data_IF_357623542862
#
_entry.id   IF_357623542862
#
_cell.length_a   1.000
_cell.length_b   1.000
_cell.length_c   1.000
_cell.angle_alpha   90.00
_cell.angle_beta   90.00
_cell.angle_gamma   90.00
#
_symmetry.space_group_name_H-M   'P 1'
#
loop_
_entity.id
_entity.type
_entity.pdbx_description
1 polymer ?
#
# COMPACT_ATOMS: atom_id res chain seq x y z
N UNK A 1 -6.97 -13.73 -18.21
CA UNK A 1 -7.94 -13.98 -18.99
C UNK A 1 -7.43 -13.81 -20.01
N UNK A 2 -7.64 -14.74 -21.38
CA UNK A 2 -7.29 -14.30 -22.92
C UNK A 2 -7.72 -13.02 -23.13
N UNK A 3 -6.76 -12.51 -24.04
CA UNK A 3 -7.40 -11.25 -24.57
C UNK A 3 -7.67 -11.29 -26.21
N UNK A 4 -9.06 -10.83 -27.06
CA UNK A 4 -10.26 -10.36 -26.27
C UNK A 4 -10.75 -11.42 -25.55
N UNK A 5 -11.38 -12.64 -26.20
CA UNK A 5 -12.03 -13.66 -25.86
C UNK A 5 -11.71 -14.42 -24.54
N UNK A 6 -12.31 -14.24 -23.05
CA UNK A 6 -11.99 -15.50 -22.76
C UNK A 6 -12.65 -16.02 -22.70
N UNK A 7 -11.81 -17.23 -22.09
CA UNK A 7 -12.42 -18.49 -21.56
C UNK A 7 -13.74 -19.22 -21.35
N UNK A 8 -14.01 -18.27 -20.09
CA UNK A 8 -14.90 -18.54 -18.93
C UNK A 8 -15.99 -17.33 -19.19
N UNK A 9 -16.86 -17.74 -19.52
CA UNK A 9 -18.45 -16.77 -19.20
C UNK A 9 -17.70 -15.13 -18.57
N UNK A 10 -18.26 -14.10 -19.16
CA UNK A 10 -18.09 -13.10 -18.79
C UNK A 10 -19.22 -12.36 -18.76
N UNK A 11 -19.53 -11.39 -17.48
CA UNK A 11 -20.53 -10.68 -17.32
C UNK A 11 -19.62 -9.37 -16.66
N UNK A 12 -19.69 -7.82 -17.69
CA UNK A 12 -18.82 -6.99 -17.08
C UNK A 12 -20.52 -5.66 -17.16
N UNK A 13 -20.09 -5.48 -15.68
CA UNK A 13 -20.61 -3.96 -15.22
C UNK A 13 -20.01 -2.79 -14.99
N UNK A 14 -20.18 -1.61 -15.84
CA UNK A 14 -19.57 -0.48 -15.79
C UNK A 14 -20.37 0.69 -16.11
N UNK A 15 -19.81 1.42 -15.37
CA UNK A 15 -20.85 2.99 -15.71
C UNK A 15 -20.22 4.00 -16.85
N UNK A 16 -18.94 3.52 -17.39
CA UNK A 16 -18.50 4.46 -18.39
C UNK A 16 -18.72 3.29 -20.26
N UNK A 17 -19.31 3.52 -20.69
CA UNK A 17 -19.77 3.04 -21.75
C UNK A 17 -18.79 2.49 -22.84
N UNK A 18 -17.96 3.55 -22.91
CA UNK A 18 -16.46 3.28 -23.58
C UNK A 18 -15.12 2.24 -22.69
N UNK A 19 -15.55 1.35 -21.59
CA UNK A 19 -14.66 0.71 -21.09
C UNK A 19 -15.67 -0.70 -21.30
N UNK A 20 -16.77 -0.62 -21.95
CA UNK A 20 -17.81 -2.15 -22.20
C UNK A 20 -16.71 -2.66 -23.41
N UNK A 21 -15.90 -3.96 -22.83
CA UNK A 21 -15.13 -3.83 -24.49
C UNK A 21 -14.48 -3.48 -24.54
N UNK A 22 -13.48 -2.75 -24.26
CA UNK A 22 -12.28 -1.82 -23.84
C UNK A 22 -11.15 -2.69 -24.26
N UNK A 23 -10.94 -3.76 -23.32
CA UNK A 23 -9.87 -4.82 -22.93
C UNK A 23 -10.34 -6.19 -23.78
N UNK A 24 -11.83 -6.73 -22.83
CA UNK A 24 -11.89 -8.20 -23.14
C UNK A 24 -13.87 -8.01 -23.15
N UNK A 25 -13.84 -9.10 -24.61
CA UNK A 25 -15.28 -8.88 -24.97
C UNK A 25 -15.88 -9.80 -23.75
N UNK A 26 -17.04 -9.12 -23.27
CA UNK A 26 -17.84 -10.04 -22.25
C UNK A 26 -19.23 -10.57 -23.17
N UNK A 27 -19.47 -11.57 -22.55
CA UNK A 27 -20.86 -12.09 -22.87
C UNK A 27 -22.03 -11.74 -22.83
N UNK A 28 -21.69 -10.63 -21.48
CA UNK A 28 -22.86 -9.78 -21.01
C UNK A 28 -22.59 -8.42 -21.04
N UNK A 29 -22.15 -7.19 -21.08
CA UNK A 29 -22.07 -6.08 -20.91
C UNK A 29 -23.50 -4.89 -20.24
N UNK A 30 -23.34 -4.54 -19.17
CA UNK A 30 -24.12 -3.68 -18.57
C UNK A 30 -23.55 -2.65 -18.32
N UNK A 31 -24.36 -1.40 -18.92
CA UNK A 31 -23.85 -0.44 -19.12
C UNK A 31 -24.55 0.34 -17.81
N UNK A 32 -24.48 0.29 -16.14
CA UNK A 32 -24.90 1.49 -15.25
C UNK A 32 -23.57 1.61 -14.10
N UNK A 33 -23.94 2.26 -12.97
CA UNK A 33 -23.04 2.33 -11.86
C UNK A 33 -23.53 1.08 -10.57
N UNK A 34 -22.82 0.86 -9.67
CA UNK A 34 -22.83 -0.39 -8.76
C UNK A 34 -24.12 -0.01 -8.10
N UNK A 35 -24.86 1.22 -7.84
CA UNK A 35 -26.01 0.64 -6.52
C UNK A 35 -27.26 0.42 -7.54
N UNK A 36 -27.64 0.79 -8.89
CA UNK A 36 -28.97 0.09 -9.71
C UNK A 36 -28.43 -1.21 -9.72
N UNK A 37 -27.29 -1.89 -10.31
CA UNK A 37 -26.69 -3.18 -10.71
C UNK A 37 -26.80 -4.00 -9.08
N UNK A 38 -26.70 -3.60 -8.19
CA UNK A 38 -26.75 -4.35 -6.75
C UNK A 38 -28.20 -4.21 -5.92
N UNK A 39 -29.22 -2.94 -6.12
CA UNK A 39 -30.46 -3.03 -6.47
C UNK A 39 -31.20 -3.99 -7.30
N UNK A 40 -30.85 -4.11 -8.44
CA UNK A 40 -31.48 -5.32 -9.12
C UNK A 40 -31.32 -6.79 -8.56
N UNK A 41 -30.24 -6.83 -8.64
CA UNK A 41 -29.35 -7.87 -7.96
C UNK A 41 -30.08 -8.67 -6.93
N UNK A 42 -30.74 -7.65 -5.91
CA UNK A 42 -30.40 -8.26 -4.70
C UNK A 42 -32.54 -8.74 -4.99
N UNK A 43 -33.33 -8.46 -5.81
CA UNK A 43 -34.40 -9.14 -6.38
C UNK A 43 -34.28 -10.19 -7.19
N UNK A 44 -33.19 -10.92 -7.29
CA UNK A 44 -33.03 -12.15 -7.57
C UNK A 44 -32.90 -13.47 -6.53
N UNK A 45 -33.25 -14.37 -6.92
CA UNK A 45 -33.24 -15.53 -6.16
C UNK A 45 -32.03 -15.94 -6.01
N UNK A 46 -31.55 -16.17 -4.51
CA UNK A 46 -29.92 -16.32 -4.37
C UNK A 46 -29.26 -17.83 -4.72
N UNK A 47 -28.73 -17.69 -5.66
CA UNK A 47 -27.84 -18.95 -6.33
C UNK A 47 -27.19 -19.49 -5.39
N UNK A 48 -27.31 -21.23 -4.63
CA UNK A 48 -27.02 -21.75 -3.92
C UNK A 48 -25.58 -22.05 -4.10
N UNK A 49 -24.80 -21.72 -2.95
CA UNK A 49 -23.49 -22.17 -3.01
C UNK A 49 -22.95 -23.13 -3.13
N UNK A 50 -23.63 -24.32 -3.06
CA UNK A 50 -23.08 -25.78 -2.70
C UNK A 50 -22.04 -26.32 -3.54
N UNK A 51 -22.03 -25.85 -4.97
CA UNK A 51 -21.56 -26.46 -5.85
C UNK A 51 -19.67 -26.18 -5.83
N UNK A 52 -19.88 -25.00 -4.99
CA UNK A 52 -18.28 -23.51 -5.23
C UNK A 52 -18.17 -24.05 -3.76
N UNK A 53 -18.45 -24.80 -2.79
CA UNK A 53 -17.98 -24.74 -1.15
C UNK A 53 -16.50 -25.14 -1.26
N UNK A 54 -16.19 -26.83 -1.47
CA UNK A 54 -14.67 -26.79 -1.10
C UNK A 54 -13.92 -25.76 -2.34
N UNK A 55 -14.24 -25.28 -3.30
CA UNK A 55 -13.26 -24.22 -3.56
C UNK A 55 -13.23 -23.26 -3.00
N UNK A 56 -14.05 -22.59 -1.98
CA UNK A 56 -14.51 -21.50 -1.30
C UNK A 56 -13.59 -21.43 0.11
N UNK A 57 -13.69 -22.70 0.93
CA UNK A 57 -12.70 -23.48 1.77
C UNK A 57 -11.22 -23.31 0.95
N UNK A 58 -10.79 -23.61 -0.11
CA UNK A 58 -9.35 -23.67 -0.36
C UNK A 58 -8.59 -22.34 -0.72
N UNK A 59 -9.66 -21.24 -1.69
CA UNK A 59 -9.61 -20.22 -1.89
C UNK A 59 -9.55 -19.74 -1.11
N UNK A 60 -10.35 -19.48 0.48
CA UNK A 60 -10.00 -18.57 1.85
C UNK A 60 -8.89 -19.50 2.29
N UNK A 61 -8.49 -20.43 2.83
CA UNK A 61 -7.46 -20.91 3.55
C UNK A 61 -6.26 -20.53 2.74
N UNK A 62 -5.29 -20.14 1.21
CA UNK A 62 -4.67 -19.89 0.35
C UNK A 62 -4.68 -18.61 0.46
N UNK A 63 -5.46 -17.62 0.56
CA UNK A 63 -5.60 -16.07 0.77
C UNK A 63 -5.22 -16.20 2.65
N UNK A 64 -5.82 -16.77 3.44
CA UNK A 64 -5.76 -16.54 5.12
C UNK A 64 -3.59 -16.50 4.96
N UNK A 65 -3.20 -17.70 4.28
CA UNK A 65 -1.74 -18.33 4.22
C UNK A 65 -1.32 -17.16 3.70
N UNK A 66 -1.53 -16.37 2.37
CA UNK A 66 -1.04 -15.46 2.06
C UNK A 66 -0.71 -14.47 2.14
N UNK A 67 -1.67 -13.88 3.26
CA UNK A 67 -1.51 -12.67 3.97
C UNK A 67 -0.70 -12.34 5.37
N UNK A 68 0.00 -13.71 6.00
CA UNK A 68 1.04 -14.04 6.87
C UNK A 68 2.17 -13.50 6.61
N UNK A 69 3.07 -13.16 7.98
CA UNK A 69 4.27 -12.50 7.44
C UNK A 69 5.63 -13.23 7.06
N UNK A 70 5.96 -13.05 6.29
CA UNK A 70 7.42 -14.17 5.46
C UNK A 70 8.48 -13.63 6.11
N UNK A 71 9.55 -14.37 6.32
CA UNK A 71 10.40 -14.20 6.49
C UNK A 71 11.32 -13.12 5.71
N UNK A 72 12.47 -12.18 6.16
CA UNK A 72 13.11 -11.17 5.32
C UNK A 72 14.43 -11.17 6.00
N UNK A 73 15.44 -10.92 4.59
CA UNK A 73 16.73 -10.40 5.09
C UNK A 73 16.60 -9.05 6.36
N UNK A 74 17.44 -8.59 7.41
CA UNK A 74 18.15 -7.83 7.91
C UNK A 74 16.86 -7.57 9.25
N UNK A 75 17.67 -7.36 10.33
CA UNK A 75 17.12 -6.99 11.10
C UNK A 75 15.25 -6.57 11.31
N UNK A 76 14.83 -5.62 10.47
CA UNK A 76 13.85 -5.36 10.13
C UNK A 76 13.29 -6.33 8.84
N UNK A 77 11.67 -6.70 9.41
CA UNK A 77 10.90 -7.38 8.67
C UNK A 77 9.07 -6.94 8.73
N UNK A 78 9.40 -6.21 7.60
CA UNK A 78 8.01 -5.08 7.16
C UNK A 78 6.65 -5.83 6.90
N UNK A 79 6.60 -7.21 6.51
CA UNK A 79 5.76 -7.96 6.78
C UNK A 79 4.76 -7.68 8.32
N UNK A 80 5.72 -8.40 9.22
CA UNK A 80 5.37 -8.23 10.57
C UNK A 80 5.13 -6.85 10.92
N UNK A 81 5.76 -5.86 10.59
CA UNK A 81 5.09 -4.11 10.73
C UNK A 81 3.69 -4.34 10.12
N UNK A 82 3.53 -4.22 8.59
CA UNK A 82 2.37 -4.19 8.30
C UNK A 82 1.12 -5.34 8.79
N UNK A 83 1.28 -6.42 9.26
CA UNK A 83 0.54 -7.19 9.85
C UNK A 83 -0.06 -6.36 11.22
N UNK A 84 0.86 -6.21 12.14
CA UNK A 84 0.62 -5.07 13.03
C UNK A 84 -0.14 -4.10 12.58
N UNK A 85 0.42 -3.14 11.78
CA UNK A 85 -0.59 -1.83 11.60
C UNK A 85 -2.28 -2.24 11.08
N UNK A 86 -1.74 -3.59 10.64
CA UNK A 86 -3.26 -4.19 10.11
C UNK A 86 -4.19 -4.73 11.14
N UNK A 87 -3.51 -5.50 12.62
CA UNK A 87 -4.22 -5.62 13.82
C UNK A 87 -4.65 -4.91 14.57
N UNK A 88 -3.85 -3.86 14.97
CA UNK A 88 -3.83 -2.53 15.65
C UNK A 88 -5.08 -1.12 15.43
N UNK A 89 -4.91 -1.21 14.01
CA UNK A 89 -5.17 0.13 13.46
C UNK A 89 -6.82 -0.25 13.38
N UNK A 90 -7.56 0.94 13.95
CA UNK A 90 -9.19 0.77 13.61
C UNK A 90 -9.58 0.65 12.05
N UNK A 91 -10.84 0.21 12.20
CA UNK A 91 -10.96 0.11 10.85
C UNK A 91 -11.37 0.88 9.79
N UNK A 92 -11.52 1.98 10.53
CA UNK A 92 -11.12 3.32 9.41
C UNK A 92 -10.45 4.13 9.42
N UNK A 93 -9.40 3.46 9.59
CA UNK A 93 -7.97 4.14 9.61
C UNK A 93 -7.53 4.50 8.42
N UNK A 94 -7.09 5.55 7.69
CA UNK A 94 -6.66 5.69 6.43
C UNK A 94 -5.15 5.28 5.94
N UNK A 95 -5.17 4.80 4.98
CA UNK A 95 -3.89 3.83 4.59
C UNK A 95 -3.72 4.35 3.28
N UNK A 96 -2.09 5.27 3.09
CA UNK A 96 -1.95 5.58 2.12
C UNK A 96 -0.38 4.66 1.65
N UNK A 97 0.04 4.64 0.46
CA UNK A 97 1.16 4.28 -0.03
C UNK A 97 1.94 5.06 -1.09
N UNK A 98 2.78 5.49 -0.79
CA UNK A 98 3.97 5.67 -2.11
C UNK A 98 4.11 4.61 -3.11
N UNK A 99 4.36 4.84 -4.34
CA UNK A 99 4.82 4.27 -5.59
C UNK A 99 6.09 3.86 -5.48
N UNK A 100 6.36 2.34 -5.20
CA UNK A 100 7.65 1.68 -5.40
C UNK A 100 6.74 0.12 -4.67
N UNK A 101 7.93 -0.34 -4.66
CA UNK A 101 7.98 -2.18 -4.27
C UNK A 101 7.12 -1.91 -2.78
N UNK A 102 7.78 -0.95 -1.69
CA UNK A 102 6.56 -1.39 -0.57
C UNK A 102 5.30 -0.70 -0.17
N UNK A 103 4.63 -0.58 -1.17
CA UNK A 103 3.35 -0.81 -1.75
C UNK A 103 2.57 -2.37 -2.08
N UNK A 104 3.78 -3.15 -2.39
CA UNK A 104 3.24 -4.67 -2.42
C UNK A 104 3.58 -4.82 -1.03
N UNK A 105 4.03 -5.07 -0.20
CA UNK A 105 3.82 -5.01 1.78
C UNK A 105 2.10 -4.65 1.90
N UNK A 106 2.03 -3.36 1.62
CA UNK A 106 1.02 -3.00 2.05
C UNK A 106 -0.32 -3.38 1.89
N UNK A 107 -0.27 -3.77 0.25
CA UNK A 107 -1.83 -4.17 -0.35
C UNK A 107 -1.58 -5.78 -0.25
N UNK A 108 -0.79 -6.89 0.43
CA UNK A 108 -0.62 -8.00 0.70
C UNK A 108 -1.38 -8.12 2.05
N UNK A 109 -0.39 -7.34 3.26
CA UNK A 109 -0.42 -7.48 4.70
C UNK A 109 -1.42 -6.84 4.75
N UNK A 110 -2.08 -5.70 4.90
CA UNK A 110 -2.64 -4.60 5.75
C UNK A 110 -4.26 -5.19 4.94
N UNK A 111 -5.21 -5.25 6.47
CA UNK A 111 -6.51 -5.59 6.03
C UNK A 111 -7.62 -3.99 5.98
N UNK A 112 -8.33 -3.93 4.39
CA UNK A 112 -8.98 -2.62 4.66
C UNK A 112 -10.14 -3.17 5.16
N UNK A 113 -10.88 -2.15 5.74
CA UNK A 113 -11.98 -2.74 6.16
C UNK A 113 -13.12 -1.32 6.30
N UNK A 114 -12.83 -0.23 6.08
CA UNK A 114 -13.93 0.69 5.83
C UNK A 114 -13.71 1.56 4.23
N UNK A 115 -14.85 1.83 4.14
CA UNK A 115 -15.05 2.90 2.76
C UNK A 115 -13.68 4.19 3.05
N UNK A 116 -13.30 4.32 1.77
CA UNK A 116 -11.88 5.32 2.03
C UNK A 116 -11.26 4.83 2.93
N UNK A 117 -11.15 4.08 3.05
CA UNK A 117 -9.39 3.20 4.47
C UNK A 117 -8.66 3.22 3.49
N UNK A 118 -8.53 3.44 1.77
CA UNK A 118 -7.08 3.12 1.24
C UNK A 118 -7.15 4.58 0.08
N UNK A 119 -6.17 4.92 -0.07
CA UNK A 119 -5.46 6.06 -1.19
C UNK A 119 -4.65 5.72 -1.91
N UNK A 120 -4.35 5.71 -3.24
CA UNK A 120 -3.19 5.15 -3.88
C UNK A 120 -3.59 5.99 -5.27
N UNK A 121 -2.71 6.36 -5.62
CA UNK A 121 -2.43 6.63 -7.17
C UNK A 121 -2.24 5.95 -8.25
N UNK A 122 -3.33 5.56 -9.12
CA UNK A 122 -3.58 4.60 -10.11
C UNK A 122 -2.15 5.08 -11.18
N UNK A 123 -1.89 5.94 -11.32
CA UNK A 123 -0.79 6.32 -12.37
C UNK A 123 0.51 5.59 -12.14
N UNK A 124 0.50 5.14 -10.71
CA UNK A 124 2.22 4.92 -9.96
C UNK A 124 2.60 6.24 -9.98
N UNK A 125 2.61 7.47 -9.61
CA UNK A 125 3.09 8.93 -9.43
C UNK A 125 3.55 8.84 -8.32
N UNK A 126 4.80 8.78 -8.01
CA UNK A 126 5.83 8.64 -6.96
C UNK A 126 5.61 10.27 -6.39
N UNK A 127 5.88 10.26 -4.72
CA UNK A 127 5.24 11.49 -4.25
C UNK A 127 3.78 11.87 -3.76
N UNK A 128 2.81 11.03 -4.38
CA UNK A 128 0.92 11.56 -4.15
C UNK A 128 0.93 11.25 -2.46
N UNK A 129 1.56 10.06 -1.66
CA UNK A 129 1.04 9.65 -0.73
C UNK A 129 1.48 10.44 0.37
N UNK A 130 2.39 11.61 0.38
CA UNK A 130 2.58 12.97 0.93
C UNK A 130 1.48 13.50 1.61
N UNK A 131 1.41 14.46 0.47
CA UNK A 131 -0.13 15.66 -0.05
C UNK A 131 -0.95 14.63 0.18
N UNK A 132 -1.40 13.49 0.15
CA UNK A 132 -2.90 12.30 0.33
C UNK A 132 -2.90 12.63 1.56
N UNK A 133 -1.87 12.11 1.94
CA UNK A 133 -1.70 12.07 3.93
C UNK A 133 -2.52 13.43 4.23
N UNK A 134 -1.87 14.69 3.72
CA UNK A 134 -2.29 15.88 4.35
C UNK A 134 -3.57 16.00 4.39
N UNK A 135 -4.09 15.83 3.14
CA UNK A 135 -5.48 16.43 2.80
C UNK A 135 -6.46 15.02 3.67
N UNK A 136 -6.06 14.19 3.63
CA UNK A 136 -6.84 13.01 4.31
C UNK A 136 -7.23 13.25 6.35
N UNK A 137 -6.07 13.66 6.25
CA UNK A 137 -6.00 14.29 8.17
C UNK A 137 -6.62 15.78 8.01
N UNK A 138 -6.63 16.47 7.02
CA UNK A 138 -7.55 17.69 7.33
C UNK A 138 -8.96 17.27 7.28
N UNK A 139 -9.66 16.54 5.74
CA UNK A 139 -10.87 15.87 5.88
C UNK A 139 -11.57 15.12 7.08
N UNK A 140 -10.48 14.41 7.58
CA UNK A 140 -10.96 13.02 8.57
C UNK A 140 -9.90 13.25 9.63
N UNK A 141 -9.77 14.55 10.87
CA UNK A 141 -9.26 14.61 11.94
C UNK A 141 -9.53 14.16 13.12
N UNK A 142 -10.40 12.88 13.07
CA UNK A 142 -10.91 12.06 13.90
C UNK A 142 -10.42 10.67 13.44
N UNK A 143 -9.38 10.02 12.32
CA UNK A 143 -9.25 9.31 12.09
C UNK A 143 -7.64 9.03 11.81
N UNK A 144 -7.19 7.81 12.54
CA UNK A 144 -5.64 7.25 12.08
C UNK A 144 -5.08 7.87 10.68
N UNK A 145 -4.53 8.56 10.17
CA UNK A 145 -3.95 8.37 8.97
C UNK A 145 -2.41 8.15 8.50
N UNK A 146 -2.24 7.22 7.54
CA UNK A 146 -0.59 6.40 7.93
C UNK A 146 -0.94 6.83 6.02
N UNK A 147 1.06 7.25 6.37
CA UNK A 147 1.46 7.42 4.54
C UNK A 147 2.84 6.37 5.02
N UNK A 148 2.36 5.55 4.15
CA UNK A 148 3.81 4.52 3.67
C UNK A 148 4.74 4.88 2.64
N UNK A 149 5.89 5.27 2.79
CA UNK A 149 6.37 5.79 1.24
C UNK A 149 7.80 5.11 1.03
N UNK A 150 8.11 4.46 -0.04
CA UNK A 150 9.65 4.49 0.23
C UNK A 150 10.04 5.68 0.49
N UNK A 151 11.58 5.61 0.63
CA UNK A 151 12.95 6.78 0.70
C UNK A 151 12.65 7.69 -0.76
N UNK A 152 12.96 7.25 -1.96
CA UNK A 152 13.07 7.77 -3.16
C UNK A 152 11.63 8.10 -3.22
N UNK A 153 10.34 8.08 -3.23
CA UNK A 153 9.54 8.46 -3.45
C UNK A 153 8.64 9.68 -2.53
N UNK A 154 9.28 9.55 -1.01
CA UNK A 154 9.10 10.54 -0.04
C UNK A 154 9.56 11.70 -0.42
N UNK A 155 11.22 11.76 -1.03
CA UNK A 155 11.45 13.23 -1.57
C UNK A 155 10.97 13.56 -2.48
N UNK A 156 10.30 13.07 -3.72
CA UNK A 156 9.26 13.89 -4.43
C UNK A 156 8.57 15.25 -3.80
N UNK A 157 7.98 14.80 -3.38
CA UNK A 157 6.94 16.13 -2.26
C UNK A 157 6.89 15.85 -0.77
N UNK A 158 8.15 15.30 -0.05
CA UNK A 158 8.33 15.28 1.43
C UNK A 158 7.90 16.53 2.36
N UNK A 159 8.45 18.09 1.47
CA UNK A 159 8.22 18.97 1.70
C UNK A 159 6.86 19.48 2.32
N UNK A 160 5.98 18.90 1.37
CA UNK A 160 4.55 18.93 2.35
C UNK A 160 4.31 18.73 3.38
N UNK A 161 5.22 18.24 4.15
CA UNK A 161 4.92 18.07 5.87
C UNK A 161 4.99 19.99 6.00
N UNK A 162 5.55 20.39 5.55
CA UNK A 162 5.00 22.44 5.88
C UNK A 162 3.55 22.44 5.63
N UNK A 163 2.74 21.85 4.81
CA UNK A 163 1.88 22.00 4.90
C UNK A 163 0.82 21.57 5.68
N UNK A 164 1.22 20.08 6.41
CA UNK A 164 0.46 19.40 7.75
C UNK A 164 1.36 20.30 8.58
N UNK A 165 2.03 20.94 8.95
CA UNK A 165 2.70 21.53 10.08
C UNK A 165 2.07 23.14 10.13
N UNK A 166 1.49 23.54 8.85
CA UNK A 166 0.95 24.94 9.02
C UNK A 166 -0.80 24.87 9.53
N UNK A 167 -1.33 24.15 8.63
CA UNK A 167 -2.79 23.02 9.53
C UNK A 167 -2.83 22.60 10.61
N UNK A 168 -1.80 21.93 11.87
CA UNK A 168 -1.56 21.60 12.57
C UNK A 168 -1.81 20.08 12.13
N UNK A 169 -1.72 19.47 11.47
CA UNK A 169 -2.40 18.40 11.30
C UNK A 169 -1.37 16.88 11.64
N UNK A 170 -2.15 15.96 11.99
CA UNK A 170 -1.17 14.78 12.89
C UNK A 170 -1.25 13.31 11.53
N UNK A 171 -0.74 13.61 10.31
CA UNK A 171 -0.75 12.22 9.77
C UNK A 171 1.10 11.51 10.14
N UNK A 172 0.90 10.29 10.14
CA UNK A 172 1.80 9.60 10.10
C UNK A 172 2.39 9.14 8.88
N UNK A 173 3.96 9.71 8.63
CA UNK A 173 4.63 9.40 7.71
C UNK A 173 5.39 8.45 8.22
N UNK A 174 5.61 6.99 7.39
CA UNK A 174 6.43 5.74 7.71
C UNK A 174 7.47 5.89 6.07
N UNK A 175 8.44 6.33 6.13
CA UNK A 175 9.60 5.95 5.37
C UNK A 175 10.41 4.72 5.14
N UNK A 176 10.04 3.64 4.53
CA UNK A 176 10.40 2.25 3.97
C UNK A 176 11.79 2.73 3.33
N UNK A 177 13.59 2.60 4.11
CA UNK A 177 14.60 3.65 3.51
C UNK A 177 15.37 2.19 3.07
N UNK A 178 15.52 1.66 2.00
CA UNK A 178 16.38 0.84 1.28
C UNK A 178 17.83 1.63 0.37
N UNK A 179 17.44 2.94 0.53
CA UNK A 179 18.89 3.34 -0.12
C UNK A 179 18.55 3.06 -1.58
N UNK A 180 17.27 3.09 -2.36
CA UNK A 180 17.21 2.52 -3.41
C UNK A 180 16.23 2.91 -4.46
N UNK A 181 16.19 3.07 -5.83
CA UNK A 181 14.74 3.20 -6.10
C UNK A 181 14.63 1.35 -6.32
N UNK A 182 13.93 0.68 -5.81
CA UNK A 182 14.08 -0.53 -6.06
C UNK A 182 13.46 -1.42 -6.32
N UNK A 183 11.67 -0.75 -7.14
CA UNK A 183 11.23 -1.20 -8.44
C UNK A 183 12.21 -1.01 -9.49
N UNK A 184 12.81 -0.13 -10.00
CA UNK A 184 13.77 0.17 -11.33
C UNK A 184 14.72 -1.14 -10.80
N UNK A 185 15.70 -0.98 -9.80
CA UNK A 185 16.48 -1.63 -9.44
C UNK A 185 16.17 -3.44 -9.93
N UNK A 186 14.95 -4.08 -9.45
CA UNK A 186 14.27 -5.08 -9.75
C UNK A 186 13.98 -5.41 -11.24
N UNK A 187 13.90 -4.14 -11.96
CA UNK A 187 13.48 -4.75 -13.19
C UNK A 187 15.20 -4.79 -13.81
N UNK A 188 15.83 -3.57 -13.92
CA UNK A 188 17.74 -4.13 -14.49
C UNK A 188 17.69 -4.84 -13.84
N UNK A 189 17.86 -5.87 -12.77
CA UNK A 189 18.67 -7.25 -12.59
C UNK A 189 17.76 -8.24 -12.85
N UNK A 190 16.53 -8.21 -13.10
CA UNK A 190 16.10 -9.24 -14.11
C UNK A 190 15.89 -9.33 -15.32
N UNK A 191 16.34 -7.97 -15.95
CA UNK A 191 16.17 -7.99 -17.61
C UNK A 191 17.88 -7.77 -18.04
N UNK A 192 18.75 -7.41 -17.51
CA UNK A 192 19.88 -6.54 -17.86
C UNK A 192 21.12 -7.06 -16.30
N UNK A 193 21.17 -8.42 -15.70
CA UNK A 193 21.65 -8.77 -15.01
C UNK A 193 23.07 -7.69 -14.81
N UNK A 194 23.75 -7.64 -13.38
CA UNK A 194 24.44 -6.42 -13.21
C UNK A 194 24.49 -5.27 -13.74
N UNK A 195 23.95 -4.83 -14.36
CA UNK A 195 23.79 -3.41 -15.28
C UNK A 195 22.89 -2.19 -14.12
N UNK A 196 23.70 -2.34 -13.42
CA UNK A 196 23.22 -0.73 -12.50
C UNK A 196 23.17 0.41 -12.80
N UNK A 197 22.30 1.41 -12.57
CA UNK A 197 22.02 2.78 -13.53
C UNK A 197 20.89 3.40 -12.43
N UNK A 198 21.39 4.27 -11.93
CA UNK A 198 20.70 5.14 -11.53
C UNK A 198 19.71 5.26 -10.39
N UNK A 199 19.65 3.99 -9.66
CA UNK A 199 18.73 3.22 -8.90
C UNK A 199 19.52 3.45 -7.20
N UNK A 200 20.76 4.33 -7.08
CA UNK A 200 21.27 4.33 -5.65
C UNK A 200 20.41 5.73 -5.66
N UNK A 201 20.08 5.84 -3.80
CA UNK A 201 19.26 7.25 -3.19
C UNK A 201 19.68 7.50 -2.05
N UNK A 202 20.80 8.35 -1.86
CA UNK A 202 21.42 8.89 -0.78
C UNK A 202 20.68 10.02 -0.14
N UNK A 203 20.02 8.54 0.69
CA UNK A 203 18.84 9.36 1.62
C UNK A 203 19.20 10.31 2.40
N UNK A 204 18.66 11.32 3.09
CA UNK A 204 19.21 12.19 4.13
C UNK A 204 18.66 11.87 5.17
N UNK A 205 19.02 12.06 6.56
CA UNK A 205 18.25 12.11 7.89
C UNK A 205 16.55 12.61 7.35
N UNK A 206 15.97 11.76 7.86
CA UNK A 206 14.66 11.78 7.48
C UNK A 206 13.95 11.81 8.95
N UNK A 207 14.84 11.24 9.99
CA UNK A 207 13.78 12.04 10.96
C UNK A 207 14.41 13.44 11.62
N UNK A 208 15.85 14.15 11.34
CA UNK A 208 15.80 15.15 11.07
C UNK A 208 15.34 16.28 10.57
N UNK A 209 15.06 15.80 9.17
CA UNK A 209 13.74 16.50 8.21
C UNK A 209 12.36 16.27 9.10
N UNK A 210 11.93 15.63 10.06
CA UNK A 210 10.64 15.45 10.28
C UNK A 210 10.85 16.26 11.70
N UNK A 211 12.00 16.35 12.24
CA UNK A 211 12.09 17.38 13.18
C UNK A 211 11.75 19.13 13.30
N UNK A 212 12.90 19.05 11.85
CA UNK A 212 12.89 20.69 11.20
C UNK A 212 11.30 21.05 11.17
N UNK A 213 10.24 20.08 10.34
CA UNK A 213 9.32 20.45 10.11
C UNK A 213 8.56 20.37 11.66
N UNK A 214 9.15 19.91 12.94
CA UNK A 214 8.37 20.13 13.97
C UNK A 214 7.40 18.88 14.21
N UNK A 215 7.64 17.58 13.23
CA UNK A 215 7.44 16.26 13.87
C UNK A 215 7.36 15.60 14.81
N UNK A 216 7.02 14.63 15.72
CA UNK A 216 7.50 13.45 16.27
C UNK A 216 7.98 12.79 14.98
N UNK A 217 9.76 12.58 15.85
CA UNK A 217 10.49 11.74 15.12
C UNK A 217 11.24 10.39 15.61
N UNK A 218 11.49 9.01 14.90
CA UNK A 218 11.56 8.53 15.57
C UNK A 218 12.13 7.53 14.07
N UNK A 219 13.43 6.05 14.77
CA UNK A 219 14.22 5.66 13.68
C UNK A 219 14.00 4.03 13.85
N UNK A 220 13.36 3.39 13.22
CA UNK A 220 13.17 1.80 13.36
C UNK A 220 14.38 0.99 12.77
N UNK A 221 15.16 0.38 13.58
CA UNK A 221 16.33 -0.53 13.23
C UNK A 221 16.27 -2.05 13.45
N UNK A 222 14.92 -2.49 14.27
CA UNK A 222 14.72 -3.39 14.52
C UNK A 222 13.50 -3.44 14.43
N UNK A 223 12.87 -5.20 14.00
CA UNK A 223 11.12 -5.17 13.99
C UNK A 223 10.18 -4.88 15.63
N UNK A 224 11.25 -5.49 16.45
CA UNK A 224 10.30 -5.37 18.10
C UNK A 224 10.60 -3.50 18.11
N UNK A 225 11.30 -2.64 17.36
CA UNK A 225 11.05 -0.68 17.84
C UNK A 225 10.02 -0.79 17.30
N UNK A 226 9.03 -1.29 15.92
CA UNK A 226 8.38 -0.22 15.56
C UNK A 226 6.82 0.33 16.08
N UNK A 227 6.45 -1.27 17.21
CA UNK A 227 5.32 -1.24 17.82
C UNK A 227 5.52 0.14 18.46
N UNK A 228 6.05 0.00 19.82
CA UNK A 228 6.57 1.03 21.04
C UNK A 228 6.94 2.11 20.07
N UNK A 229 7.01 2.62 18.65
CA UNK A 229 7.78 4.02 18.17
C UNK A 229 6.41 4.69 17.46
N UNK A 230 5.73 3.75 17.00
CA UNK A 230 4.08 3.93 16.51
C UNK A 230 3.26 4.75 17.67
N UNK A 231 3.31 3.66 18.74
CA UNK A 231 2.22 3.99 19.83
C UNK A 231 2.83 5.34 20.58
N UNK A 232 4.52 5.97 20.60
CA UNK A 232 5.00 6.97 21.08
C UNK A 232 4.50 8.01 19.96
N UNK A 233 4.58 8.00 18.69
CA UNK A 233 4.26 9.05 17.28
C UNK A 233 2.49 9.33 17.65
N UNK A 234 1.97 8.02 17.90
CA UNK A 234 0.52 8.76 17.71
C UNK A 234 -0.25 9.28 19.31
N UNK A 235 0.63 8.69 20.46
CA UNK A 235 0.25 10.15 21.73
C UNK A 235 1.00 10.87 21.54
N UNK A 236 1.54 11.63 20.84
CA UNK A 236 2.43 12.76 20.62
C UNK A 236 1.91 13.75 20.44
N UNK A 237 0.49 13.87 19.46
CA UNK A 237 -0.54 14.51 19.43
C UNK A 237 -0.24 15.43 18.30
N UNK A 238 1.13 15.06 17.55
CA UNK A 238 1.98 15.68 16.32
C UNK A 238 1.66 14.81 15.15
N UNK A 239 1.45 15.39 14.05
CA UNK A 239 2.66 14.27 12.82
C UNK A 239 3.40 13.91 13.26
N UNK A 240 4.01 12.78 12.80
CA UNK A 240 4.99 11.65 13.24
C UNK A 240 5.80 11.49 11.36
N UNK A 241 7.52 10.95 11.97
CA UNK A 241 7.98 10.55 11.04
C UNK A 241 8.91 9.67 11.36
N UNK A 242 8.42 8.08 11.07
CA UNK A 242 8.98 7.11 11.91
C UNK A 242 9.53 6.36 10.43
N UNK A 243 11.08 6.67 10.40
CA UNK A 243 12.20 6.09 9.44
C UNK A 243 12.09 4.46 9.72
N UNK A 244 11.82 3.86 8.46
CA UNK A 244 12.10 2.51 9.03
C UNK A 244 13.42 1.61 8.12
N UNK A 245 14.17 1.26 8.54
CA UNK A 245 15.44 1.06 7.97
C UNK A 245 15.41 -0.77 7.54
N UNK A 246 15.14 -0.37 6.43
CA UNK A 246 15.55 -2.50 5.96
C UNK A 246 16.43 -2.44 4.89
N UNK A 247 16.79 -4.12 5.00
CA UNK A 247 17.82 -4.42 4.12
C UNK A 247 18.10 -4.21 2.70
N UNK A 248 18.71 -3.41 2.14
CA UNK A 248 18.80 -2.70 0.77
C UNK A 248 19.04 -4.09 -0.79
N UNK A 249 18.89 -5.26 0.02
CA UNK A 249 18.84 -6.62 -0.56
C UNK A 249 16.88 -6.57 -0.93
N UNK A 250 16.51 -6.66 0.13
CA UNK A 250 14.84 -6.73 0.00
C UNK A 250 14.34 -5.85 -0.99
N UNK A 251 14.11 -6.13 -1.77
CA UNK A 251 12.88 -5.55 -3.13
C UNK A 251 11.80 -5.48 -2.93
N UNK A 252 10.49 -7.10 -2.60
CA UNK A 252 9.36 -6.93 -2.33
C UNK A 252 8.85 -8.20 -1.05
N UNK A 253 8.05 -8.32 -0.89
CA UNK A 253 7.77 -9.54 -0.22
C UNK A 253 8.17 -10.93 -0.48
N UNK A 254 8.12 -11.04 -2.14
CA UNK A 254 8.85 -12.20 -2.09
C UNK A 254 10.32 -12.33 -2.84
N UNK A 255 10.80 -10.94 -3.30
CA UNK A 255 12.12 -10.94 -3.97
C UNK A 255 13.02 -10.14 -3.13
N UNK A 256 14.17 -11.13 -3.42
CA UNK A 256 15.75 -10.26 -2.53
C UNK A 256 17.07 -10.77 -3.58
N UNK A 257 17.24 -9.54 -4.02
CA UNK A 257 18.99 -9.30 -4.25
C UNK A 257 19.45 -10.35 -3.68
N UNK A 258 20.49 -11.70 -5.09
CA UNK A 258 21.45 -12.63 -4.64
C UNK A 258 20.46 -13.83 -3.99
N UNK A 259 19.03 -13.81 -3.89
CA UNK A 259 18.46 -14.95 -3.51
C UNK A 259 17.40 -15.71 -4.79
N UNK A 260 16.68 -14.71 -4.86
CA UNK A 260 15.76 -15.00 -5.73
C UNK A 260 15.44 -14.03 -6.72
N UNK A 261 16.02 -13.72 -6.94
CA UNK A 261 15.60 -12.81 -8.53
C UNK A 261 16.12 -13.10 -9.77
#
# INVERSE_FOLDING_TARGET
>A
MDVPNPAQGLIHVHPGGDELGSVYAADLAINCAMPEFTTALAELEPVGGARWQSWLEDARGAYLQSIEPTPMSGDVNLSEIICWMSRELADDAVMINGSGNNSGWVHRFYQFRGLGSQLVATSGSMGYAVPAAVVASLLHPERTVVSVNGDGCFLMLGQEMATAAQYGLNPIFIVVNNQMLATIRMHQERQFPGRVVGTDIPSPDFTGLGRDYGAHAETVRRTEEFAPAFERARASGKMAMIEVLIDRNVLSPVLELGKNI
#
